data_IF_926501205330
#
_entry.id   IF_926501205330
#
_cell.length_a   1.000
_cell.length_b   1.000
_cell.length_c   1.000
_cell.angle_alpha   90.00
_cell.angle_beta   90.00
_cell.angle_gamma   90.00
#
_symmetry.space_group_name_H-M   'P 1'
#
loop_
_entity.id
_entity.type
_entity.pdbx_description
1 polymer ?
#
# COMPACT_ATOMS: atom_id res chain seq x y z
N UNK A 1 19.01 14.76 -5.15
CA UNK A 1 20.07 13.65 -4.22
C UNK A 1 18.45 12.57 -4.42
N UNK A 2 19.02 11.31 -4.65
CA UNK A 2 17.67 10.79 -4.67
C UNK A 2 17.99 9.31 -4.23
N UNK A 3 16.54 9.45 -2.89
CA UNK A 3 17.12 8.58 -1.96
C UNK A 3 16.42 6.78 -2.24
N UNK A 4 16.56 6.10 -1.41
CA UNK A 4 16.70 4.79 -2.07
C UNK A 4 16.01 3.65 -0.96
N UNK A 5 14.87 3.44 -0.91
CA UNK A 5 14.34 2.03 0.15
C UNK A 5 14.87 0.98 -0.02
N UNK A 6 15.57 0.51 0.93
CA UNK A 6 15.48 -1.12 1.01
C UNK A 6 14.71 -1.93 0.99
N UNK A 7 14.93 -2.96 0.44
CA UNK A 7 13.37 -3.87 -0.36
C UNK A 7 14.04 -5.02 0.78
N UNK A 8 14.94 -5.23 1.06
CA UNK A 8 15.22 -6.74 2.19
C UNK A 8 14.75 -6.77 3.39
N UNK A 9 14.44 -6.34 4.00
CA UNK A 9 13.30 -6.50 5.00
C UNK A 9 12.21 -7.35 4.61
N UNK A 10 11.05 -5.95 3.88
CA UNK A 10 10.27 -5.90 3.33
C UNK A 10 10.17 -7.16 2.30
N UNK A 11 10.72 -8.22 1.85
CA UNK A 11 11.15 -9.52 1.02
C UNK A 11 10.74 -10.36 2.02
N UNK A 12 11.17 -10.38 3.48
CA UNK A 12 11.25 -11.31 4.10
C UNK A 12 9.26 -11.48 5.34
N UNK A 13 8.72 -10.29 4.78
CA UNK A 13 7.19 -10.37 5.39
C UNK A 13 6.51 -10.78 5.21
N UNK A 14 6.11 -11.61 5.86
CA UNK A 14 4.80 -12.12 5.50
C UNK A 14 3.65 -12.30 4.29
N UNK A 15 3.22 -11.10 4.37
CA UNK A 15 2.66 -10.69 3.19
C UNK A 15 3.05 -10.36 1.98
N UNK A 16 4.44 -10.63 2.08
CA UNK A 16 5.11 -10.50 0.94
C UNK A 16 5.27 -11.77 0.35
N UNK A 17 5.33 -13.04 1.01
CA UNK A 17 5.02 -14.77 0.48
C UNK A 17 3.89 -14.42 0.11
N UNK A 18 2.71 -14.54 0.70
CA UNK A 18 1.12 -14.44 0.70
C UNK A 18 0.80 -13.80 -1.38
N UNK A 19 1.44 -12.72 -1.35
CA UNK A 19 1.07 -12.09 -2.75
C UNK A 19 2.18 -12.89 -3.66
N UNK A 20 2.27 -13.84 -3.50
CA UNK A 20 3.30 -15.15 -4.49
C UNK A 20 4.78 -14.03 -5.05
N UNK A 21 4.46 -12.86 -5.54
CA UNK A 21 5.03 -12.28 -6.92
C UNK A 21 5.76 -10.63 -5.67
N UNK A 22 5.89 -11.27 -4.58
CA UNK A 22 6.62 -9.58 -3.76
C UNK A 22 5.13 -8.68 -3.28
N UNK A 23 5.55 -7.72 -3.05
CA UNK A 23 4.83 -6.54 -2.52
C UNK A 23 4.70 -5.88 -4.07
N UNK A 24 4.02 -5.31 -4.14
CA UNK A 24 3.49 -3.60 -5.14
C UNK A 24 4.42 -2.61 -4.57
N UNK A 25 4.95 -2.04 -5.69
CA UNK A 25 5.57 -0.86 -5.74
C UNK A 25 4.34 0.43 -6.58
N UNK A 26 3.88 0.54 -5.38
CA UNK A 26 2.55 2.14 -6.35
C UNK A 26 3.34 3.47 -6.05
N UNK A 27 2.90 4.11 -7.28
CA UNK A 27 3.01 5.57 -6.96
C UNK A 27 2.56 6.28 -5.95
N UNK A 28 3.42 6.78 -5.43
CA UNK A 28 3.18 7.40 -3.88
C UNK A 28 2.18 8.69 -4.47
N UNK A 29 1.91 9.40 -5.20
CA UNK A 29 1.11 10.72 -5.58
C UNK A 29 -0.20 9.44 -5.27
N UNK A 30 -0.41 8.56 -5.94
CA UNK A 30 -1.69 7.48 -5.79
C UNK A 30 -1.85 7.17 -4.51
N UNK A 31 -1.08 7.00 -4.45
CA UNK A 31 -1.31 6.41 -2.40
C UNK A 31 -1.64 7.44 -1.47
N UNK A 32 -1.58 8.69 -2.08
CA UNK A 32 -1.71 10.25 -1.26
C UNK A 32 -2.91 10.10 -1.99
N UNK A 33 -3.32 9.90 -2.69
CA UNK A 33 -5.04 10.28 -3.47
C UNK A 33 -6.08 9.27 -2.33
N UNK A 34 -5.62 7.89 -2.48
CA UNK A 34 -6.20 7.04 -1.21
C UNK A 34 -5.48 7.20 -0.09
N UNK A 35 -4.93 7.98 0.39
CA UNK A 35 -4.84 8.26 2.02
C UNK A 35 -5.81 8.78 3.04
N UNK A 36 -5.75 8.68 3.87
CA UNK A 36 -7.01 9.31 5.01
C UNK A 36 -6.55 10.98 4.92
N UNK A 37 -7.01 12.17 4.12
CA UNK A 37 -7.32 13.28 4.10
C UNK A 37 -6.65 13.82 6.02
N UNK A 38 -7.06 13.75 6.31
CA UNK A 38 -7.27 13.89 7.66
C UNK A 38 -6.20 13.11 8.84
N UNK A 39 -5.16 12.55 8.80
CA UNK A 39 -4.22 11.98 9.13
C UNK A 39 -3.16 12.80 10.00
N UNK A 40 -3.39 12.58 11.15
CA UNK A 40 -2.07 13.74 12.14
C UNK A 40 -0.95 14.05 11.50
N UNK A 41 -0.11 15.49 12.07
CA UNK A 41 0.96 15.53 11.67
C UNK A 41 2.25 14.65 12.23
N UNK A 42 1.63 13.73 13.44
CA UNK A 42 2.13 12.55 14.20
C UNK A 42 2.09 11.49 14.28
N UNK A 43 2.51 10.32 14.38
CA UNK A 43 2.35 9.23 14.35
C UNK A 43 3.15 8.23 15.57
N UNK A 44 2.37 7.29 16.36
CA UNK A 44 2.99 6.25 16.94
C UNK A 44 3.99 5.70 16.18
N UNK A 45 4.54 4.78 16.28
CA UNK A 45 5.91 3.81 15.82
C UNK A 45 5.62 2.38 15.83
N UNK A 46 4.81 2.57 16.89
CA UNK A 46 3.70 1.08 17.39
C UNK A 46 5.03 -0.06 17.95
N UNK A 47 6.13 0.35 18.64
CA UNK A 47 6.99 0.18 19.24
C UNK A 47 6.55 -0.10 20.97
N UNK A 48 5.77 0.42 21.11
CA UNK A 48 4.94 0.25 22.93
C UNK A 48 5.68 1.48 23.60
N UNK A 49 6.80 2.39 22.94
CA UNK A 49 6.63 3.71 23.74
C UNK A 49 5.15 4.90 23.41
N UNK A 50 5.17 5.53 24.17
CA UNK A 50 3.57 6.89 24.03
C UNK A 50 4.18 7.70 23.26
N UNK A 51 5.61 7.58 22.34
CA UNK A 51 5.79 8.68 22.05
C UNK A 51 5.28 9.36 20.32
N UNK A 52 4.95 10.47 20.37
CA UNK A 52 4.54 10.92 18.90
C UNK A 52 5.65 11.25 17.96
N UNK A 53 6.06 10.78 16.89
CA UNK A 53 6.95 11.13 16.20
C UNK A 53 6.36 11.45 14.56
N UNK A 54 6.96 12.58 14.36
CA UNK A 54 7.05 13.49 13.10
C UNK A 54 7.70 12.54 11.75
N UNK A 55 6.59 13.08 10.36
CA UNK A 55 7.20 12.43 9.39
C UNK A 55 8.41 12.77 9.25
N UNK A 56 9.16 13.52 8.93
CA UNK A 56 10.52 13.26 9.07
C UNK A 56 11.40 12.51 10.11
N UNK A 57 10.95 12.57 11.44
CA UNK A 57 11.93 11.05 12.09
C UNK A 57 11.14 9.99 11.56
N UNK A 58 9.77 9.76 11.53
CA UNK A 58 9.88 8.06 10.68
C UNK A 58 10.69 8.21 10.00
N UNK A 59 10.81 8.91 8.52
CA UNK A 59 11.61 8.83 7.41
C UNK A 59 12.67 8.84 7.98
N UNK A 60 13.69 9.30 8.57
CA UNK A 60 14.96 9.60 8.98
C UNK A 60 15.23 7.65 9.91
N UNK A 61 14.19 6.98 10.51
CA UNK A 61 14.02 5.88 10.90
C UNK A 61 14.37 4.68 9.93
N UNK A 62 13.33 4.78 8.98
CA UNK A 62 13.27 3.98 7.49
C UNK A 62 14.78 4.27 6.74
N UNK A 63 15.30 5.42 6.56
CA UNK A 63 16.55 5.45 6.12
C UNK A 63 17.91 5.20 6.38
N UNK A 64 17.71 4.66 7.61
CA UNK A 64 18.37 4.20 8.83
C UNK A 64 18.47 2.88 9.28
N UNK A 65 17.37 2.33 9.32
CA UNK A 65 17.00 1.16 9.52
C UNK A 65 16.51 0.21 8.53
N UNK A 66 15.96 0.97 7.77
CA UNK A 66 15.07 0.30 6.74
C UNK A 66 13.65 0.08 6.80
N UNK A 67 12.91 -0.07 6.21
CA UNK A 67 11.79 -0.26 6.26
C UNK A 67 11.20 -2.07 6.57
N UNK A 68 10.20 -2.04 7.31
CA UNK A 68 10.08 -3.41 8.28
C UNK A 68 8.55 -4.25 7.63
N UNK A 69 7.75 -3.26 7.75
CA UNK A 69 6.12 -3.31 7.47
C UNK A 69 6.08 -2.42 6.10
N UNK A 70 5.62 -3.42 5.04
CA UNK A 70 5.07 -2.92 3.89
C UNK A 70 3.51 -1.61 4.45
N UNK A 71 3.19 -0.94 3.66
CA UNK A 71 2.10 0.00 3.31
C UNK A 71 0.70 -1.05 3.01
N UNK A 72 -0.63 -0.85 3.91
CA UNK A 72 -1.51 -1.73 3.62
C UNK A 72 -2.29 -1.16 2.94
N UNK A 73 -3.00 -1.36 1.81
CA UNK A 73 -3.88 -1.37 1.31
C UNK A 73 -5.56 -2.46 1.06
N UNK A 74 -6.32 -1.75 1.15
CA UNK A 74 -7.47 -2.44 1.81
C UNK A 74 -8.64 -1.93 0.01
N UNK A 75 -9.32 -3.25 -0.52
CA UNK A 75 -10.33 -3.03 -1.12
C UNK A 75 -11.26 -3.67 -0.53
N UNK A 76 -12.32 -2.95 -0.57
CA UNK A 76 -14.17 -3.33 -0.03
C UNK A 76 -14.71 -3.97 -1.05
N UNK A 77 -14.78 -5.00 -1.26
CA UNK A 77 -16.45 -5.72 -2.62
C UNK A 77 -16.96 -5.96 -1.47
N UNK A 78 -18.33 -5.01 -2.00
CA UNK A 78 -19.66 -5.29 -1.28
C UNK A 78 -19.95 -6.39 -1.54
N UNK A 79 -21.38 -6.72 -1.29
CA UNK A 79 -22.25 -7.82 -2.08
C UNK A 79 -22.72 -6.70 -3.03
N UNK A 80 -22.98 -7.79 -4.34
CA UNK A 80 -23.24 -6.86 -5.48
C UNK A 80 -25.22 -6.85 -5.26
N UNK A 81 -25.62 -7.11 -4.60
CA UNK A 81 -27.21 -6.76 -4.19
C UNK A 81 -27.23 -6.18 -3.27
N UNK A 82 -26.14 -5.31 -2.65
CA UNK A 82 -26.37 -4.06 -1.84
C UNK A 82 -25.52 -2.99 -2.72
N UNK A 83 -24.74 -3.44 -3.72
CA UNK A 83 -24.10 -2.44 -4.54
C UNK A 83 -23.50 -2.83 -5.66
N UNK A 84 -24.20 -2.39 -6.89
CA UNK A 84 -24.02 -3.47 -8.00
C UNK A 84 -23.16 -2.99 -8.78
N UNK A 85 -22.93 -1.78 -8.56
CA UNK A 85 -21.57 -1.02 -9.70
C UNK A 85 -19.88 -0.61 -8.80
N UNK A 86 -20.02 -0.59 -7.33
CA UNK A 86 -19.23 0.29 -6.73
C UNK A 86 -18.15 -0.41 -5.70
N UNK A 87 -17.15 -0.69 -6.01
CA UNK A 87 -16.10 -1.33 -5.05
C UNK A 87 -15.14 -0.13 -4.37
N UNK A 88 -14.66 0.04 -3.16
CA UNK A 88 -13.94 0.92 -2.51
C UNK A 88 -13.02 0.35 -2.34
N UNK A 89 -11.92 1.56 -1.88
CA UNK A 89 -10.31 1.44 -2.14
C UNK A 89 -10.07 2.43 -0.93
N UNK A 90 -8.80 2.50 0.09
CA UNK A 90 -8.39 2.99 0.70
C UNK A 90 -6.98 2.78 1.21
N UNK A 91 -5.72 3.51 2.13
CA UNK A 91 -4.64 3.12 2.23
C UNK A 91 -4.99 3.00 4.00
N UNK A 92 -4.78 1.73 4.60
CA UNK A 92 -5.34 1.69 5.76
C UNK A 92 -4.22 1.94 6.24
N UNK A 93 -3.05 1.39 6.16
CA UNK A 93 -1.74 1.69 6.97
C UNK A 93 -0.73 2.41 6.48
N UNK A 94 -0.03 3.68 7.01
CA UNK A 94 1.25 4.24 6.37
C UNK A 94 1.00 5.77 5.81
N UNK A 95 -0.30 6.30 6.62
CA UNK A 95 -0.15 7.66 6.30
C UNK A 95 0.98 8.62 6.19
N UNK A 96 1.40 8.54 7.75
CA UNK A 96 2.69 9.37 7.70
C UNK A 96 4.28 9.06 6.62
N UNK A 97 3.69 7.62 5.86
CA UNK A 97 5.01 7.25 5.15
C UNK A 97 4.70 7.80 3.77
N UNK A 98 3.92 8.29 3.67
CA UNK A 98 3.79 8.35 2.21
C UNK A 98 3.86 9.63 1.83
N UNK A 99 3.05 10.64 3.12
CA UNK A 99 3.39 11.95 3.02
C UNK A 99 4.85 12.67 3.36
N UNK A 100 5.87 11.63 4.26
CA UNK A 100 6.99 11.91 4.08
C UNK A 100 7.99 11.21 3.30
N UNK A 101 7.19 10.24 2.28
CA UNK A 101 7.72 9.83 1.04
C UNK A 101 8.16 10.90 -0.72
N UNK A 102 6.83 11.62 -0.14
CA UNK A 102 6.41 12.79 -0.95
C UNK A 102 7.62 14.09 -0.69
N UNK A 103 7.47 14.43 0.60
CA UNK A 103 8.43 15.58 0.43
C UNK A 103 10.04 15.16 0.63
N UNK A 104 10.37 13.76 0.24
CA UNK A 104 11.42 13.17 -0.04
C UNK A 104 11.96 12.76 -1.84
N UNK A 105 10.67 13.38 -2.49
CA UNK A 105 10.85 13.00 -3.84
C UNK A 105 10.72 11.39 -4.21
N UNK A 106 10.29 10.48 -3.15
CA UNK A 106 10.16 9.15 -3.23
C UNK A 106 8.98 9.04 -4.51
N UNK A 107 9.45 8.27 -5.36
CA UNK A 107 7.98 8.15 -6.39
C UNK A 107 7.37 6.74 -6.18
N UNK A 108 7.71 5.51 -5.68
CA UNK A 108 6.82 4.54 -5.03
C UNK A 108 7.24 4.00 -4.06
N UNK A 109 6.43 3.64 -3.21
CA UNK A 109 6.21 3.10 -2.14
C UNK A 109 5.54 1.21 -2.20
N UNK A 110 6.13 0.32 -1.17
CA UNK A 110 5.87 -1.09 -1.26
C UNK A 110 4.67 -1.14 -0.39
N UNK A 111 3.67 -2.13 -1.32
CA UNK A 111 2.57 -1.98 -0.70
C UNK A 111 1.99 -3.39 -0.93
N UNK A 112 1.40 -3.91 0.31
CA UNK A 112 0.13 -4.89 0.47
C UNK A 112 -1.00 -4.62 0.13
N UNK A 113 -1.55 -5.48 -0.57
CA UNK A 113 -2.94 -5.32 -0.99
C UNK A 113 -4.17 -6.54 -0.65
N UNK A 114 -5.07 -6.42 0.01
CA UNK A 114 -5.86 -7.35 -0.01
C UNK A 114 -7.53 -6.74 -0.27
N UNK A 115 -8.47 -7.60 -0.81
CA UNK A 115 -9.46 -7.24 -0.62
C UNK A 115 -10.61 -8.37 0.07
N UNK A 116 -11.79 -7.26 0.57
CA UNK A 116 -13.18 -8.33 1.42
C UNK A 116 -14.10 -7.71 1.22
N UNK A 117 -15.14 -8.46 0.81
CA UNK A 117 -16.36 -8.45 1.31
C UNK A 117 -16.63 -8.19 2.70
N UNK A 118 -16.07 -7.92 3.61
CA UNK A 118 -16.05 -7.75 4.95
C UNK A 118 -14.96 -7.01 5.71
N UNK A 119 -14.18 -5.94 5.02
CA UNK A 119 -13.03 -5.27 5.41
C UNK A 119 -13.34 -4.96 7.01
N UNK A 120 -12.46 -5.08 7.68
CA UNK A 120 -11.63 -4.28 9.11
C UNK A 120 -10.93 -3.23 9.21
N UNK A 121 -12.00 -1.89 9.45
CA UNK A 121 -11.15 -0.65 8.98
C UNK A 121 -11.26 -0.09 10.39
N UNK A 122 -9.92 -0.01 10.80
CA UNK A 122 -9.47 0.36 12.27
C UNK A 122 -9.96 2.28 12.27
N UNK A 123 -10.76 2.00 13.20
CA UNK A 123 -11.40 3.89 13.25
C UNK A 123 -9.84 4.67 13.51
N UNK A 124 -9.12 4.11 13.80
CA UNK A 124 -7.59 5.24 14.64
C UNK A 124 -7.13 5.53 12.80
N UNK A 125 -7.44 4.66 11.75
CA UNK A 125 -6.57 4.91 10.78
C UNK A 125 -7.50 6.09 9.59
N UNK A 126 -9.17 6.44 10.59
CA UNK A 126 -9.58 7.08 9.65
C UNK A 126 -10.77 6.32 9.00
N UNK A 127 -11.91 7.66 8.54
CA UNK A 127 -13.09 6.78 8.15
C UNK A 127 -13.37 6.58 6.44
N UNK A 128 -11.96 7.34 5.90
CA UNK A 128 -12.22 7.54 4.66
C UNK A 128 -12.46 5.99 3.57
N UNK A 129 -12.90 6.26 2.53
CA UNK A 129 -13.11 5.68 1.44
C UNK A 129 -13.35 6.05 0.12
N UNK A 130 -12.43 5.49 -1.21
CA UNK A 130 -12.69 5.94 -2.17
C UNK A 130 -13.55 5.09 -3.01
N UNK A 131 -14.15 5.54 -3.98
CA UNK A 131 -15.26 4.78 -4.88
C UNK A 131 -13.93 4.19 -6.47
N UNK A 132 -14.25 3.09 -6.54
CA UNK A 132 -13.54 2.59 -7.87
C UNK A 132 -14.60 1.31 -8.24
N UNK A 133 -14.57 1.85 -9.41
CA UNK A 133 -15.36 0.61 -10.55
C UNK A 133 -15.18 -1.20 -10.02
N UNK A 134 -16.26 -1.96 -9.36
CA UNK A 134 -16.32 -3.15 -9.08
C UNK A 134 -16.03 -3.70 -10.25
N UNK A 135 -16.13 -3.69 -11.33
CA UNK A 135 -15.33 -4.73 -12.75
C UNK A 135 -14.18 -4.49 -12.67
N UNK A 136 -13.28 -3.43 -12.15
CA UNK A 136 -12.00 -3.66 -12.65
C UNK A 136 -11.64 -4.43 -11.42
N UNK A 137 -11.95 -4.18 -10.09
CA UNK A 137 -11.52 -5.08 -9.11
C UNK A 137 -11.71 -6.56 -8.86
N UNK A 138 -13.19 -7.38 -10.07
CA UNK A 138 -13.13 -8.78 -10.33
C UNK A 138 -12.52 -9.11 -11.78
N UNK A 139 -12.22 -7.63 -12.34
CA UNK A 139 -10.70 -8.30 -13.78
C UNK A 139 -9.56 -8.57 -13.08
N UNK A 140 -9.10 -7.95 -11.87
CA UNK A 140 -8.12 -8.23 -11.19
C UNK A 140 -7.90 -9.38 -10.44
N UNK A 141 -9.34 -9.82 -9.91
CA UNK A 141 -9.28 -11.18 -8.84
C UNK A 141 -9.37 -12.41 -10.23
N UNK A 142 -9.84 -11.54 -11.47
CA UNK A 142 -10.62 -12.98 -13.05
C UNK A 142 -11.32 -13.57 -12.20
N UNK A 143 -12.63 -13.00 -11.97
CA UNK A 143 -13.71 -13.57 -10.82
C UNK A 143 -15.32 -12.93 -11.49
N UNK A 144 -16.23 -13.31 -11.28
CA UNK A 144 -17.74 -12.96 -11.89
C UNK A 144 -17.85 -12.52 -10.55
N UNK A 145 -19.43 -12.17 -10.07
CA UNK A 145 -20.22 -11.49 -9.30
C UNK A 145 -20.84 -12.80 -8.71
N UNK A 146 -20.87 -13.33 -8.74
CA UNK A 146 -21.35 -15.13 -8.14
C UNK A 146 -20.59 -15.64 -7.18
N UNK A 147 -19.31 -15.11 -6.66
CA UNK A 147 -18.09 -15.40 -6.32
C UNK A 147 -18.13 -14.39 -4.80
N UNK A 148 -18.57 -14.63 -3.43
CA UNK A 148 -18.58 -13.84 -2.79
C UNK A 148 -17.01 -13.94 -1.59
N UNK A 149 -16.70 -13.19 -1.24
CA UNK A 149 -15.16 -13.10 -0.46
C UNK A 149 -15.40 -12.78 1.15
N UNK A 150 -16.01 -13.10 2.35
CA UNK A 150 -16.17 -12.71 3.27
C UNK A 150 -14.91 -12.53 3.92
N UNK A 151 -13.57 -13.20 3.59
CA UNK A 151 -12.31 -13.06 4.02
C UNK A 151 -11.14 -12.47 3.43
N UNK A 152 -10.25 -11.18 3.66
CA UNK A 152 -9.29 -10.90 3.03
C UNK A 152 -8.63 -11.72 2.20
N UNK A 153 -7.85 -11.65 1.05
CA UNK A 153 -7.07 -12.06 0.56
C UNK A 153 -6.33 -11.32 -0.69
N UNK A 154 -5.33 -11.78 -0.63
CA UNK A 154 -4.58 -10.58 -1.87
C UNK A 154 -4.80 -10.11 -3.10
N UNK A 155 -4.87 -8.94 -3.80
CA UNK A 155 -5.31 -8.45 -4.74
C UNK A 155 -3.94 -8.36 -5.73
N UNK A 156 -4.16 -8.13 -6.86
CA UNK A 156 -3.14 -7.96 -7.81
C UNK A 156 -3.16 -6.68 -8.26
N UNK A 157 -2.55 -5.28 -7.48
CA UNK A 157 -2.58 -3.77 -7.82
C UNK A 157 -2.48 -3.29 -9.09
N UNK A 158 -0.84 -4.73 -9.97
CA UNK A 158 -0.46 -4.32 -11.41
C UNK A 158 -1.64 -4.64 -12.00
N UNK A 159 -2.88 -5.40 -11.68
CA UNK A 159 -3.72 -5.50 -12.71
C UNK A 159 -5.10 -4.78 -12.53
N UNK A 160 -5.65 -4.14 -11.01
CA UNK A 160 -6.42 -3.67 -10.66
C UNK A 160 -6.17 -1.83 -11.28
N UNK A 161 -4.60 -1.26 -11.36
CA UNK A 161 -4.00 -0.36 -11.30
C UNK A 161 -3.52 -0.33 -12.63
N UNK A 162 -4.01 -0.71 -14.18
CA UNK A 162 -3.66 -0.39 -15.23
C UNK A 162 -2.71 0.78 -15.68
N UNK A 163 -4.08 1.64 -15.45
CA UNK A 163 -3.39 3.04 -16.01
C UNK A 163 -2.23 3.73 -14.87
N UNK A 164 -1.48 3.27 -13.75
CA UNK A 164 -0.59 3.44 -13.04
C UNK A 164 0.84 2.99 -13.46
N UNK A 165 1.57 3.30 -12.94
CA UNK A 165 3.17 2.57 -13.20
C UNK A 165 3.55 2.14 -12.16
N UNK A 166 3.00 0.60 -11.99
CA UNK A 166 2.91 -0.53 -10.85
C UNK A 166 3.89 -1.43 -11.49
N UNK A 167 4.83 -1.77 -10.09
CA UNK A 167 5.87 -2.87 -10.12
C UNK A 167 5.63 -3.53 -9.24
N UNK A 168 5.99 -5.30 -9.52
CA UNK A 168 6.20 -6.08 -8.46
C UNK A 168 7.56 -5.90 -7.91
N UNK A 169 7.62 -6.24 -6.43
CA UNK A 169 9.26 -5.94 -5.71
C UNK A 169 10.06 -7.08 -5.85
N UNK A 170 9.79 -8.10 -6.64
CA UNK A 170 10.61 -9.01 -7.26
C UNK A 170 10.97 -8.92 -8.74
N UNK A 171 10.63 -8.03 -9.77
CA UNK A 171 10.60 -7.40 -10.85
C UNK A 171 11.73 -6.08 -10.83
N UNK A 172 12.16 -6.06 -9.53
CA UNK A 172 13.29 -4.82 -9.29
C UNK A 172 14.58 -5.41 -8.61
N UNK A 173 15.49 -5.14 -9.71
CA UNK A 173 17.04 -5.51 -9.49
C UNK A 173 17.73 -4.26 -8.92
N UNK A 174 18.06 -4.36 -7.14
CA UNK A 174 18.45 -3.27 -6.79
C UNK A 174 19.96 -3.49 -7.05
N UNK A 175 20.42 -2.93 -7.80
CA UNK A 175 22.34 -2.66 -8.42
C UNK A 175 22.98 -2.11 -6.41
N UNK A 176 23.78 -2.68 -6.55
CA UNK A 176 24.63 -2.24 -5.09
C UNK A 176 24.88 -0.81 -5.08
N UNK A 177 24.94 -0.52 -3.65
CA UNK A 177 25.78 0.29 -2.72
C UNK A 177 26.16 2.01 -2.99
N UNK A 178 25.99 2.25 -4.18
CA UNK A 178 25.69 3.51 -4.56
C UNK A 178 24.84 4.30 -5.18
N UNK A 179 23.48 5.12 -4.42
CA UNK A 179 22.66 6.01 -5.19
C UNK A 179 21.92 4.98 -5.84
N UNK A 180 20.56 4.14 -5.32
CA UNK A 180 19.90 3.22 -5.21
C UNK A 180 18.79 3.97 -6.80
N UNK A 181 19.07 4.22 -7.31
CA UNK A 181 17.70 4.77 -8.45
C UNK A 181 17.34 3.09 -9.08
N UNK A 182 16.16 3.02 -8.45
CA UNK A 182 14.54 2.52 -9.12
C UNK A 182 15.10 2.16 -10.52
N UNK A 183 15.12 1.70 -11.54
CA UNK A 183 15.68 1.80 -12.97
C UNK A 183 14.47 0.86 -12.83
N UNK A 184 13.55 1.11 -13.97
CA UNK A 184 11.82 0.66 -14.54
C UNK A 184 12.74 0.42 -15.20
N UNK A 185 13.05 -1.08 -16.10
CA UNK A 185 13.46 -2.22 -16.86
C UNK A 185 12.15 -2.65 -17.78
#
# INVERSE_FOLDING_TARGET
MYTTISLKKLNRHSWAEESKKGLFLIPTEYLMEISNPDATVTTDMGNGDDQQYTTDTVWQSILKNGMDTPLYVVVYLPNPKENPGVAKIRLESGNHRVRAALEMGITHLPVAAFVSSNPYFHSGNGTHTFDIKRQDVLTALSRTDDVFEPYPHPIDLKKLLRSKEVFYSTEIIIGSDTNGIVKFM
#
